data_IF_890884950458
#
_entry.id   IF_890884950458
#
_cell.length_a   1.000
_cell.length_b   1.000
_cell.length_c   1.000
_cell.angle_alpha   90.00
_cell.angle_beta   90.00
_cell.angle_gamma   90.00
#
_symmetry.space_group_name_H-M   'P 1'
#
loop_
_entity.id
_entity.type
_entity.pdbx_description
1 polymer ?
#
# COMPACT_ATOMS: atom_id res chain seq x y z
N UNK A 1 -21.23 10.13 -4.18
CA UNK A 1 -19.54 9.75 -3.83
C UNK A 1 -18.81 10.02 -5.13
N UNK A 2 -18.17 11.28 -4.90
CA UNK A 2 -16.88 11.21 -6.19
C UNK A 2 -15.30 10.69 -5.97
N UNK A 3 -15.26 10.71 -7.38
CA UNK A 3 -13.68 9.59 -7.64
C UNK A 3 -12.76 10.06 -6.53
N UNK A 4 -12.93 11.47 -6.21
CA UNK A 4 -11.85 11.86 -5.49
C UNK A 4 -12.33 11.46 -3.85
N UNK A 5 -13.32 11.60 -3.30
CA UNK A 5 -13.79 10.71 -1.91
C UNK A 5 -13.44 9.41 -1.83
N UNK A 6 -13.68 8.65 -2.77
CA UNK A 6 -13.48 7.53 -3.16
C UNK A 6 -11.96 7.11 -2.71
N UNK A 7 -11.17 7.59 -4.05
CA UNK A 7 -9.74 7.37 -3.18
C UNK A 7 -9.27 7.97 -1.90
N UNK A 8 -9.84 8.78 -1.34
CA UNK A 8 -9.03 9.79 0.39
C UNK A 8 -9.78 8.43 0.86
N UNK A 9 -10.80 7.77 0.32
CA UNK A 9 -11.66 6.91 1.97
C UNK A 9 -10.41 5.46 1.51
N UNK A 10 -9.65 5.38 0.39
CA UNK A 10 -9.12 3.76 0.76
C UNK A 10 -7.18 4.39 0.84
N UNK A 11 -7.31 5.30 0.25
CA UNK A 11 -5.73 6.23 0.75
C UNK A 11 -5.62 6.08 2.62
N UNK A 12 -6.71 6.59 3.10
CA UNK A 12 -6.64 6.77 4.75
C UNK A 12 -6.21 5.22 5.62
N UNK A 13 -6.70 4.27 5.15
CA UNK A 13 -5.77 3.26 6.02
C UNK A 13 -4.34 2.77 5.47
N UNK A 14 -3.81 3.60 4.32
CA UNK A 14 -2.44 3.24 4.20
C UNK A 14 -1.45 3.98 4.86
N UNK A 15 -2.19 5.16 4.47
CA UNK A 15 -1.45 6.47 5.12
C UNK A 15 -1.19 6.77 6.75
N UNK A 16 -2.33 6.19 7.30
CA UNK A 16 -2.29 6.41 8.61
C UNK A 16 -1.69 4.93 9.74
N UNK A 17 -1.35 4.20 8.81
CA UNK A 17 -0.47 2.79 9.25
C UNK A 17 0.76 3.09 8.90
N UNK A 18 1.52 3.14 10.47
CA UNK A 18 2.94 2.88 10.75
C UNK A 18 3.59 1.81 9.62
N UNK A 19 4.05 2.11 8.81
CA UNK A 19 4.72 1.06 7.59
C UNK A 19 6.17 1.26 7.51
N UNK A 20 7.29 1.96 8.47
CA UNK A 20 8.42 2.02 8.14
C UNK A 20 8.84 0.40 7.50
N UNK A 21 10.33 1.19 7.06
CA UNK A 21 11.17 -0.01 7.12
C UNK A 21 11.10 -1.32 7.34
N UNK A 22 11.91 -0.88 8.89
CA UNK A 22 11.90 -1.84 9.67
C UNK A 22 10.63 -2.51 10.68
N UNK A 23 9.37 -1.57 10.24
CA UNK A 23 7.89 -2.17 10.62
C UNK A 23 7.45 -3.09 10.09
N UNK A 24 7.82 -4.68 9.94
CA UNK A 24 7.76 -5.87 9.25
C UNK A 24 6.27 -6.20 9.56
N UNK A 25 5.75 -5.73 10.44
CA UNK A 25 4.17 -6.14 10.56
C UNK A 25 3.54 -4.98 10.16
N UNK A 26 3.85 -3.72 9.76
CA UNK A 26 2.53 -2.64 9.04
C UNK A 26 3.26 -2.89 7.68
N UNK A 27 4.62 -3.17 7.00
CA UNK A 27 4.53 -2.83 6.01
C UNK A 27 3.72 -4.18 5.18
N UNK A 28 3.73 -5.48 6.01
CA UNK A 28 3.00 -6.85 5.63
C UNK A 28 1.35 -6.31 5.56
N UNK A 29 0.92 -5.05 6.68
CA UNK A 29 -0.46 -4.92 6.56
C UNK A 29 -0.56 -4.07 4.98
N UNK A 30 0.18 -3.28 4.73
CA UNK A 30 0.10 -2.26 4.00
C UNK A 30 0.00 -3.27 2.37
N UNK A 31 0.54 -4.56 2.12
CA UNK A 31 0.67 -5.28 1.16
C UNK A 31 -0.73 -5.88 1.57
N UNK A 32 -1.14 -6.19 2.53
CA UNK A 32 -2.38 -7.36 2.22
C UNK A 32 -3.50 -5.89 2.26
N UNK A 33 -3.68 -4.77 2.41
CA UNK A 33 -4.70 -3.93 1.80
C UNK A 33 -4.55 -3.66 0.53
N UNK A 34 -3.46 -3.30 0.03
CA UNK A 34 -3.49 -3.67 -1.62
C UNK A 34 -3.32 -4.60 -2.00
N UNK A 35 -3.31 -5.97 -1.81
CA UNK A 35 -3.90 -7.05 -2.63
C UNK A 35 -5.40 -7.08 -2.18
N UNK A 36 -6.40 -6.82 -1.26
CA UNK A 36 -7.33 -6.70 -1.89
C UNK A 36 -7.91 -5.29 -2.58
N UNK A 37 -6.89 -4.78 -2.67
CA UNK A 37 -7.44 -3.87 -3.70
C UNK A 37 -7.45 -4.03 -5.11
N UNK A 38 -6.25 -4.67 -5.49
CA UNK A 38 -6.16 -5.72 -6.53
C UNK A 38 -6.83 -6.55 -6.92
N UNK A 39 -7.50 -7.99 -5.69
CA UNK A 39 -7.98 -8.54 -6.13
C UNK A 39 -9.82 -8.24 -6.22
N UNK A 40 -9.90 -7.08 -5.69
CA UNK A 40 -11.47 -6.72 -6.36
C UNK A 40 -11.42 -6.07 -7.67
N UNK A 41 -10.87 -6.02 -8.30
CA UNK A 41 -10.91 -5.28 -9.43
C UNK A 41 -9.97 -6.35 -10.63
N UNK A 42 -9.92 -8.26 -10.24
CA UNK A 42 -10.03 -8.92 -11.29
C UNK A 42 -7.95 -9.54 -11.04
N UNK A 43 -7.11 -9.01 -10.58
CA UNK A 43 -5.90 -9.53 -10.68
C UNK A 43 -5.99 -10.53 -9.89
N UNK A 44 -4.80 -11.48 -9.81
CA UNK A 44 -4.24 -12.80 -9.17
C UNK A 44 -2.87 -12.19 -8.61
N UNK A 45 -3.35 -12.56 -6.62
CA UNK A 45 -2.20 -12.06 -6.26
C UNK A 45 -1.78 -13.28 -4.77
N UNK A 46 -0.58 -12.34 -4.68
CA UNK A 46 0.13 -13.23 -3.63
C UNK A 46 0.85 -12.61 -2.76
N UNK A 47 0.91 -12.74 -1.29
CA UNK A 47 2.03 -11.92 -0.68
C UNK A 47 3.27 -13.03 -0.34
N UNK A 48 4.82 -12.30 -0.97
CA UNK A 48 5.99 -12.73 -1.28
C UNK A 48 6.54 -12.64 -0.02
N UNK A 49 7.21 -13.73 0.63
CA UNK A 49 7.95 -13.96 1.71
C UNK A 49 9.19 -13.51 1.18
N UNK A 50 9.39 -12.11 1.78
CA UNK A 50 10.87 -11.44 1.69
C UNK A 50 12.45 -11.80 2.67
N UNK A 51 11.66 -12.36 3.45
CA UNK A 51 13.25 -12.60 4.62
C UNK A 51 12.21 -12.27 5.66
N UNK A 52 12.97 -12.52 7.25
CA UNK A 52 12.50 -12.34 8.44
C UNK A 52 12.69 -10.91 9.13
N UNK A 53 13.83 -10.32 8.09
CA UNK A 53 13.73 -8.44 8.81
C UNK A 53 12.89 -7.60 8.21
N UNK A 54 12.32 -8.31 6.74
CA UNK A 54 11.65 -7.10 5.81
C UNK A 54 10.33 -7.33 6.34
N UNK A 55 9.51 -6.45 5.38
CA UNK A 55 7.71 -7.12 5.50
C UNK A 55 7.53 -7.53 4.36
N UNK A 56 6.23 -8.34 4.21
CA UNK A 56 6.22 -9.05 2.84
C UNK A 56 5.88 -8.38 1.50
N UNK A 57 6.25 -8.74 0.21
CA UNK A 57 6.22 -7.86 -0.71
C UNK A 57 4.57 -8.79 -1.39
N UNK A 58 3.73 -7.82 -2.41
CA UNK A 58 2.43 -8.34 -3.14
C UNK A 58 3.19 -8.01 -4.57
N UNK A 59 2.78 -9.77 -5.27
CA UNK A 59 2.94 -9.69 -6.37
C UNK A 59 1.48 -9.65 -7.05
N UNK A 60 1.03 -8.53 -8.25
CA UNK A 60 -0.31 -8.91 -8.45
C UNK A 60 -0.10 -8.69 -10.05
N UNK A 61 -1.10 -9.83 -10.86
CA UNK A 61 -0.88 -10.37 -12.01
C UNK A 61 -2.37 -10.00 -12.50
N UNK A 62 -2.70 -9.58 -13.31
CA UNK A 62 -3.82 -9.43 -14.19
C UNK A 62 -4.21 -10.85 -15.59
N UNK A 63 -2.95 -11.68 -15.83
CA UNK A 63 -3.04 -12.79 -16.84
C UNK A 63 -2.09 -13.55 -16.13
N UNK A 64 -2.45 -14.48 -15.05
CA UNK A 64 -1.51 -15.03 -13.84
C UNK A 64 -1.13 -16.39 -15.15
N UNK A 65 -1.67 -16.80 -16.59
CA UNK A 65 -1.43 -17.40 -16.60
C UNK A 65 -0.06 -17.28 -18.23
N UNK A 66 -0.08 -16.36 -18.10
CA UNK A 66 0.94 -15.24 -19.16
C UNK A 66 2.15 -16.32 -19.06
N UNK A 67 2.96 -15.92 -20.42
CA UNK A 67 4.45 -16.00 -20.04
C UNK A 67 5.24 -15.34 -19.79
N UNK A 68 4.32 -14.10 -20.26
CA UNK A 68 4.96 -12.76 -20.13
C UNK A 68 4.42 -11.29 -20.16
N UNK A 69 5.01 -10.16 -19.96
CA UNK A 69 4.05 -9.36 -19.59
C UNK A 69 4.92 -8.09 -20.21
N UNK A 70 3.93 -6.99 -20.70
CA UNK A 70 4.11 -5.92 -21.62
C UNK A 70 5.28 -4.97 -20.26
N UNK A 71 4.21 -4.87 -19.95
CA UNK A 71 4.41 -3.67 -18.69
C UNK A 71 3.97 -4.53 -17.47
N UNK A 72 5.86 -4.36 -16.12
CA UNK A 72 5.52 -4.33 -15.75
C UNK A 72 5.82 -3.03 -14.44
N UNK A 73 4.86 -2.70 -13.49
CA UNK A 73 4.86 -1.95 -12.20
C UNK A 73 5.55 -2.06 -11.39
N UNK A 74 6.64 -1.23 -11.00
CA UNK A 74 6.82 -1.59 -9.07
C UNK A 74 7.01 -0.07 -9.10
N UNK A 75 6.68 -0.42 -7.43
CA UNK A 75 6.64 0.48 -6.25
C UNK A 75 6.68 -0.14 -4.97
N UNK A 76 7.26 0.83 -3.95
CA UNK A 76 7.23 0.47 -2.87
C UNK A 76 6.02 0.75 -1.75
N UNK A 77 5.77 -0.25 -0.76
CA UNK A 77 4.89 0.17 0.36
C UNK A 77 5.80 0.22 1.56
N UNK A 78 6.39 0.34 2.24
CA UNK A 78 7.62 1.10 3.01
C UNK A 78 7.65 2.23 2.95
N UNK A 79 7.73 3.06 4.38
CA UNK A 79 8.16 4.42 4.00
C UNK A 79 9.83 4.59 5.09
N UNK A 80 10.27 5.80 5.50
CA UNK A 80 11.61 6.15 6.18
C UNK A 80 10.28 6.43 7.77
N UNK A 81 9.38 7.00 7.67
CA UNK A 81 8.98 7.41 9.18
C UNK A 81 9.07 6.59 10.09
N UNK A 82 9.66 6.60 11.50
CA UNK A 82 9.35 6.12 12.58
C UNK A 82 7.98 5.73 12.93
N UNK A 83 7.65 4.71 14.00
CA UNK A 83 6.56 4.29 14.43
C UNK A 83 5.94 5.20 14.93
N UNK A 84 4.65 6.02 15.11
CA UNK A 84 3.95 6.63 15.90
C UNK A 84 3.81 7.86 14.58
N UNK A 85 4.32 8.20 13.54
CA UNK A 85 4.56 9.27 12.67
C UNK A 85 2.74 9.55 12.19
N UNK A 86 2.21 8.53 11.87
CA UNK A 86 1.12 8.12 11.26
C UNK A 86 0.13 8.53 12.45
N UNK A 87 -0.01 8.19 13.43
CA UNK A 87 -0.86 8.34 14.49
C UNK A 87 -0.81 10.13 14.63
N UNK A 88 0.35 10.90 14.66
CA UNK A 88 1.16 11.89 15.19
C UNK A 88 0.82 12.73 14.05
N UNK A 89 0.64 12.75 12.85
CA UNK A 89 0.12 13.20 11.43
C UNK A 89 -0.86 12.20 10.49
N UNK A 90 -1.86 11.79 11.11
CA UNK A 90 -2.78 11.08 9.99
C UNK A 90 -2.96 11.92 8.65
N UNK A 91 -3.97 11.20 7.86
CA UNK A 91 -4.52 12.27 6.82
C UNK A 91 -5.12 12.95 7.12
N UNK A 92 -4.92 14.34 6.29
CA UNK A 92 -5.84 15.55 6.67
C UNK A 92 -5.85 16.31 5.44
N UNK A 93 -7.10 17.09 5.22
CA UNK A 93 -7.26 17.71 3.78
C UNK A 93 -7.70 18.69 4.31
N UNK A 94 -6.66 20.11 3.61
CA UNK A 94 -6.82 21.91 3.89
C UNK A 94 -7.07 22.36 2.30
N UNK A 95 -8.19 22.33 2.06
CA UNK A 95 -8.59 22.66 0.52
C UNK A 95 -8.42 21.61 -0.38
N UNK A 96 -7.21 21.76 -0.75
CA UNK A 96 -6.78 21.08 -2.47
C UNK A 96 -5.92 20.18 -2.10
N UNK A 97 -5.26 20.20 -0.78
CA UNK A 97 -4.00 19.61 -0.73
C UNK A 97 -4.59 18.37 0.73
N UNK A 98 -3.77 17.06 0.71
CA UNK A 98 -3.49 16.16 1.36
C UNK A 98 -2.72 16.03 2.02
N UNK A 99 -2.49 15.81 3.15
CA UNK A 99 -0.96 15.83 3.78
C UNK A 99 -1.35 14.80 5.41
N UNK A 100 -0.38 13.91 4.49
CA UNK A 100 0.02 12.01 4.97
C UNK A 100 1.55 11.95 5.38
N UNK A 101 1.99 10.61 6.07
CA UNK A 101 3.38 10.74 5.87
C UNK A 101 2.99 9.20 4.50
N UNK A 102 4.26 9.50 3.86
CA UNK A 102 4.21 8.96 2.81
C UNK A 102 3.46 9.38 1.60
N UNK A 103 2.55 9.88 1.25
CA UNK A 103 1.80 10.46 0.36
C UNK A 103 2.15 12.04 -0.66
#
# INVERSE_FOLDING_TARGET
MTMLEDFLKDLAPLVNLDCGTSNTAGVTRAAEIMKAHYESIGFTCELVDLGPTVGKGLLARNKPEAGYYDVMMNAHLDTVFPDGTAAARPLSVDGDRAHCPGC
#
